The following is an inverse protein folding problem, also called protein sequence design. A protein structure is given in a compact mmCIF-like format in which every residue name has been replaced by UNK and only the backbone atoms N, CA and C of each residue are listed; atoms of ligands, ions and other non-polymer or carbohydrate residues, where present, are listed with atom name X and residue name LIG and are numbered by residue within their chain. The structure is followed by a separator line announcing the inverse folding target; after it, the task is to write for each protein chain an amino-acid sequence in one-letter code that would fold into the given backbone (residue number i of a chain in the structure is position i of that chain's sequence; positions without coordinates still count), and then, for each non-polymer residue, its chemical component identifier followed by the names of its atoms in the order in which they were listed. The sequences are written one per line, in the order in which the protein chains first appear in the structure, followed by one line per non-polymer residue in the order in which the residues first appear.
data_IF_351088204451
#
_entry.id   IF_351088204451
#
_cell.length_a   1.000
_cell.length_b   1.000
_cell.length_c   1.000
_cell.angle_alpha   90.00
_cell.angle_beta   90.00
_cell.angle_gamma   90.00
#
_symmetry.space_group_name_H-M   'P 1'
#
loop_
_entity.id
_entity.type
_entity.pdbx_description
1 polymer ?
#
# COMPACT_ATOMS: atom_id res chain seq x y z
N UNK A 1 2.25 16.62 -21.57
CA UNK A 1 0.91 15.88 -20.88
C UNK A 1 1.24 14.32 -20.33
N UNK A 2 1.52 14.27 -19.52
CA UNK A 2 1.93 12.78 -18.52
C UNK A 2 0.60 11.85 -18.90
N UNK A 3 1.09 10.84 -19.51
CA UNK A 3 0.19 9.73 -20.20
C UNK A 3 0.41 8.39 -19.11
N UNK A 4 -0.89 8.07 -18.75
CA UNK A 4 -0.66 7.03 -17.65
C UNK A 4 0.17 6.09 -18.67
N UNK A 5 0.48 4.87 -17.41
CA UNK A 5 1.20 3.71 -17.54
C UNK A 5 0.68 2.91 -18.59
N UNK A 6 1.38 2.25 -19.75
CA UNK A 6 0.80 1.36 -20.62
C UNK A 6 2.18 0.16 -21.06
N UNK A 7 1.64 -0.88 -22.19
CA UNK A 7 2.16 -1.51 -22.57
C UNK A 7 3.21 -0.68 -23.41
N UNK A 8 4.29 -1.07 -23.35
CA UNK A 8 5.91 -0.44 -24.14
C UNK A 8 6.14 -0.94 -25.84
N UNK A 9 5.45 -0.36 -26.36
CA UNK A 9 5.12 -0.23 -28.04
C UNK A 9 6.51 -1.37 -28.44
N UNK A 10 7.70 -1.08 -28.15
CA UNK A 10 8.29 -1.73 -28.43
C UNK A 10 9.14 -3.35 -28.01
N UNK A 11 8.61 -3.29 -26.82
CA UNK A 11 8.42 -5.14 -25.97
C UNK A 11 7.28 -5.11 -25.39
N UNK A 12 6.35 -5.82 -25.98
CA UNK A 12 4.76 -5.84 -25.26
C UNK A 12 4.97 -6.85 -23.72
N UNK A 13 6.57 -7.00 -23.65
CA UNK A 13 6.63 -7.75 -22.49
C UNK A 13 6.85 -6.49 -21.07
N UNK A 14 6.82 -5.26 -21.10
CA UNK A 14 6.85 -4.35 -19.70
C UNK A 14 6.52 -3.54 -20.34
N UNK A 15 6.28 -2.77 -19.25
CA UNK A 15 5.04 -1.68 -19.20
C UNK A 15 6.33 -0.20 -19.82
N UNK A 16 5.73 0.97 -20.30
CA UNK A 16 5.96 2.05 -20.04
C UNK A 16 5.59 3.48 -19.08
N UNK A 17 6.52 3.97 -18.39
CA UNK A 17 6.25 4.73 -17.49
C UNK A 17 6.74 6.05 -17.88
N UNK A 18 5.83 7.17 -17.93
CA UNK A 18 6.75 8.66 -18.23
C UNK A 18 7.94 8.69 -19.24
N UNK A 19 7.20 8.39 -20.58
CA UNK A 19 8.34 8.02 -21.37
C UNK A 19 9.49 7.24 -21.19
N UNK A 20 9.21 6.12 -20.44
CA UNK A 20 10.58 4.76 -20.15
C UNK A 20 10.15 3.74 -19.87
N UNK A 21 10.77 2.67 -20.64
CA UNK A 21 10.89 1.02 -20.44
C UNK A 21 10.71 0.83 -18.81
N UNK A 22 9.59 0.35 -18.43
CA UNK A 22 10.00 0.26 -16.81
C UNK A 22 9.45 -1.36 -16.43
N UNK A 23 10.10 -1.93 -15.68
CA UNK A 23 9.90 -3.19 -15.03
C UNK A 23 9.07 -3.07 -13.98
N UNK A 24 8.09 -3.69 -13.50
CA UNK A 24 7.51 -3.92 -12.03
C UNK A 24 8.10 -4.42 -11.18
N UNK A 25 8.54 -3.84 -10.23
CA UNK A 25 9.44 -4.77 -9.11
C UNK A 25 8.99 -4.13 -7.80
N UNK A 26 8.19 -5.06 -6.94
CA UNK A 26 7.98 -4.95 -5.68
C UNK A 26 7.92 -5.88 -4.75
N UNK A 27 8.44 -5.36 -3.51
CA UNK A 27 8.63 -7.13 -2.47
C UNK A 27 7.05 -7.13 -2.24
N UNK A 28 6.70 -8.26 -1.64
CA UNK A 28 5.72 -8.75 -0.65
C UNK A 28 5.12 -7.79 0.16
N UNK A 29 4.18 -6.89 -0.46
CA UNK A 29 3.20 -6.37 0.24
C UNK A 29 2.34 -6.86 0.87
N UNK A 30 1.98 -6.22 2.48
CA UNK A 30 0.85 -6.23 3.53
C UNK A 30 0.07 -5.08 3.56
N UNK A 31 -1.00 -5.04 4.48
CA UNK A 31 -1.81 -4.17 4.17
C UNK A 31 -1.59 -3.11 5.48
N UNK A 32 -0.46 -3.07 6.10
CA UNK A 32 -0.27 -1.90 7.36
C UNK A 32 -0.01 -0.33 6.56
N UNK A 33 0.44 -0.11 5.72
CA UNK A 33 1.12 0.94 4.63
C UNK A 33 0.00 2.41 4.89
N UNK A 34 -1.27 2.06 5.13
CA UNK A 34 -1.93 3.45 5.60
C UNK A 34 -2.76 2.96 6.26
N UNK A 35 -2.97 1.65 7.14
CA UNK A 35 -3.63 1.43 8.48
C UNK A 35 -3.07 0.93 9.72
N UNK A 36 -1.83 1.46 9.86
CA UNK A 36 -0.77 1.55 10.87
C UNK A 36 -0.50 2.52 11.48
N UNK A 37 -0.82 3.55 12.46
CA UNK A 37 -0.27 4.34 13.05
C UNK A 37 1.24 4.70 12.79
N UNK A 38 2.28 3.60 13.24
CA UNK A 38 3.78 3.77 13.65
C UNK A 38 4.25 3.46 12.14
N UNK A 39 3.54 3.38 11.45
CA UNK A 39 4.27 2.98 10.10
C UNK A 39 5.13 4.33 9.23
N UNK A 40 6.20 3.91 9.40
CA UNK A 40 7.46 5.13 8.57
C UNK A 40 7.43 4.92 7.11
N UNK A 41 6.32 5.43 6.43
CA UNK A 41 6.01 5.35 4.71
C UNK A 41 7.41 6.13 4.23
N UNK A 42 7.59 6.91 5.36
CA UNK A 42 8.66 8.19 4.16
C UNK A 42 9.89 7.12 3.86
N UNK A 43 10.43 6.20 5.18
CA UNK A 43 11.72 5.39 5.31
C UNK A 43 11.53 4.20 4.36
N UNK A 44 9.84 3.50 4.16
CA UNK A 44 10.03 2.38 3.52
C UNK A 44 10.30 2.72 2.40
N UNK A 45 9.37 3.87 1.73
CA UNK A 45 9.54 3.95 0.22
C UNK A 45 11.53 4.49 0.35
N UNK A 46 11.45 5.36 0.77
CA UNK A 46 13.61 5.35 0.47
C UNK A 46 14.24 4.12 0.42
N UNK A 47 14.28 3.26 1.17
CA UNK A 47 14.45 1.85 1.06
C UNK A 47 14.00 1.35 -0.77
N UNK A 48 13.26 1.26 -0.42
CA UNK A 48 12.42 0.34 -1.81
C UNK A 48 13.34 1.37 -2.95
N UNK A 49 13.47 2.41 -2.94
CA UNK A 49 14.19 3.24 -3.78
C UNK A 49 15.31 3.37 -4.02
N UNK A 50 16.02 2.83 -2.81
CA UNK A 50 17.99 2.33 -2.97
C UNK A 50 17.47 0.64 -3.45
N UNK A 51 16.63 0.10 -3.16
CA UNK A 51 16.68 -1.54 -4.00
C UNK A 51 15.93 -1.67 -5.39
N UNK A 52 15.96 -0.27 -6.00
CA UNK A 52 15.84 -0.29 -7.39
C UNK A 52 13.65 -0.75 -7.33
N UNK A 53 13.15 -0.59 -6.70
CA UNK A 53 11.73 -1.22 -6.72
C UNK A 53 10.94 -0.16 -7.43
N UNK A 54 10.24 -0.50 -8.57
CA UNK A 54 9.37 0.81 -8.91
C UNK A 54 7.68 0.64 -8.95
N UNK A 55 7.34 -0.27 -7.86
CA UNK A 55 6.22 -0.73 -7.96
C UNK A 55 6.01 -0.87 -6.14
N UNK A 56 4.90 -0.29 -5.40
CA UNK A 56 3.88 -0.95 -3.87
C UNK A 56 2.33 -0.93 -4.18
N UNK A 57 2.53 -1.68 -3.47
CA UNK A 57 0.72 -2.16 -3.38
C UNK A 57 0.55 -1.60 -2.20
N UNK A 58 -0.71 -1.21 -2.11
CA UNK A 58 -1.53 -0.09 -1.23
C UNK A 58 -2.74 -0.88 -1.11
N UNK A 59 -2.99 -1.39 0.25
CA UNK A 59 -4.37 -1.79 0.77
C UNK A 59 -5.19 -0.67 1.61
N UNK A 60 -6.18 -0.52 0.44
CA UNK A 60 -7.03 0.60 1.51
C UNK A 60 -8.36 0.24 2.18
N UNK A 61 -8.56 -0.96 1.98
CA UNK A 61 -9.53 -1.88 2.54
C UNK A 61 -9.09 -3.32 3.94
N UNK A 62 -9.35 -2.89 4.81
CA UNK A 62 -9.21 -4.14 5.83
C UNK A 62 -10.44 -5.30 6.00
N UNK A 63 -9.95 -6.53 5.81
CA UNK A 63 -10.91 -7.43 5.83
C UNK A 63 -10.12 -7.88 7.19
N UNK A 64 -11.62 -8.17 8.00
CA UNK A 64 -11.13 -8.42 9.41
C UNK A 64 -10.80 -10.30 9.72
N UNK A 65 -11.01 -10.83 8.42
CA UNK A 65 -10.85 -12.61 8.26
C UNK A 65 -9.66 -12.29 8.28
N UNK A 66 -8.56 -11.25 7.78
CA UNK A 66 -7.04 -11.56 7.44
C UNK A 66 -6.12 -11.67 8.45
N UNK A 67 -6.70 -10.90 9.37
CA UNK A 67 -6.22 -10.42 10.92
C UNK A 67 -6.43 -11.92 12.14
N UNK A 68 -7.49 -12.38 11.85
CA UNK A 68 -7.50 -13.84 12.25
C UNK A 68 -6.79 -14.68 12.79
N UNK A 69 -5.64 -14.71 11.33
CA UNK A 69 -4.72 -15.98 11.14
C UNK A 69 -3.28 -15.16 11.32
N UNK A 70 -3.60 -14.14 11.77
CA UNK A 70 -2.49 -13.06 12.16
C UNK A 70 -2.38 -12.44 13.57
N UNK A 71 -2.11 -13.25 14.61
CA UNK A 71 -2.22 -12.81 15.76
C UNK A 71 -1.13 -11.31 16.33
N UNK A 72 -0.38 -11.34 15.56
CA UNK A 72 0.88 -10.25 15.63
C UNK A 72 0.27 -9.01 14.76
N UNK A 73 -0.61 -9.05 13.88
CA UNK A 73 -0.73 -8.05 13.29
C UNK A 73 -1.62 -6.35 13.99
N UNK A 74 -1.04 -5.41 13.86
CA UNK A 74 -1.45 -4.55 14.15
C UNK A 74 -2.47 -3.44 13.42
N UNK A 75 -2.49 -4.18 12.65
CA UNK A 75 -3.64 -3.54 11.42
C UNK A 75 -5.29 -3.83 11.73
N UNK A 76 -5.76 -3.99 12.85
CA UNK A 76 -7.34 -4.30 12.99
C UNK A 76 -7.45 -3.67 14.06
N UNK A 77 -8.95 -3.21 13.89
CA UNK A 77 -9.93 -2.64 14.42
C UNK A 77 -9.88 -2.35 16.33
N UNK A 78 -9.27 -3.13 16.84
CA UNK A 78 -9.16 -3.57 18.43
C UNK A 78 -7.58 -2.84 18.54
N UNK A 79 -7.20 -2.48 17.56
CA UNK A 79 -5.73 -1.99 17.99
C UNK A 79 -5.39 -0.95 18.19
N UNK A 80 -5.03 0.02 19.14
CA UNK A 80 -4.66 1.32 19.26
C UNK A 80 -3.63 1.82 18.50
N UNK A 81 -3.18 0.86 17.22
CA UNK A 81 -2.31 1.85 16.34
C UNK A 81 -3.30 1.61 14.92
N UNK A 82 -4.40 0.97 15.01
CA UNK A 82 -5.05 1.19 13.29
C UNK A 82 -5.57 2.43 13.14
N UNK A 83 -5.45 2.64 11.63
CA UNK A 83 -5.65 4.38 11.48
C UNK A 83 -7.01 3.61 9.92
N UNK A 84 -7.69 4.51 9.79
CA UNK A 84 -8.31 3.95 8.72
C UNK A 84 -8.52 4.87 7.93
N UNK A 85 -8.18 4.96 6.04
CA UNK A 85 -7.66 5.69 5.31
C UNK A 85 -8.84 6.71 4.97
N UNK A 86 -10.22 6.35 5.80
CA UNK A 86 -11.05 7.44 5.62
C UNK A 86 -11.44 8.27 6.55
N UNK A 87 -11.78 9.99 6.46
CA UNK A 87 -12.16 10.67 7.30
C UNK A 87 -13.19 10.25 8.22
N UNK A 88 -13.11 10.58 9.40
CA UNK A 88 -13.48 10.14 10.59
C UNK A 88 -14.53 11.38 11.12
N UNK A 89 -16.10 11.29 11.31
CA UNK A 89 -17.16 12.21 11.16
C UNK A 89 -17.19 12.40 12.91
N UNK A 90 -16.41 11.83 13.82
CA UNK A 90 -17.15 11.66 14.86
C UNK A 90 -17.07 10.24 15.80
N UNK A 91 -17.97 10.08 16.68
CA UNK A 91 -18.34 8.89 17.33
C UNK A 91 -19.37 8.19 16.35
N UNK A 92 -19.48 6.86 16.17
CA UNK A 92 -20.82 6.26 15.75
C UNK A 92 -20.52 4.59 15.80
N UNK A 93 -20.63 4.03 14.60
CA UNK A 93 -21.11 2.93 14.34
C UNK A 93 -20.09 1.83 13.78
N UNK A 94 -18.96 2.62 13.41
CA UNK A 94 -17.74 2.34 12.79
C UNK A 94 -17.22 1.24 14.00
N UNK A 95 -16.16 0.60 13.35
CA UNK A 95 -15.46 -0.81 13.76
C UNK A 95 -14.49 0.06 14.86
N UNK A 96 -13.96 0.87 14.46
CA UNK A 96 -13.38 1.52 15.62
C UNK A 96 -13.61 2.43 16.35
N UNK A 97 -14.89 2.81 16.41
CA UNK A 97 -15.73 3.80 17.33
C UNK A 97 -16.03 5.00 16.39
#
# INVERSE_FOLDING_TARGET
MTYPIHIYPQNPKIFEFRGKPCVLLCATEHYGAVMNRPFRFERYLADAYEKSQTLTRLFMLFRELQTSHNPYSTCKPESPDYVAPFKRTGPGMALDG
#
